data_IF_954562031896
#
_entry.id   IF_954562031896
#
_cell.length_a   1.000
_cell.length_b   1.000
_cell.length_c   1.000
_cell.angle_alpha   90.00
_cell.angle_beta   90.00
_cell.angle_gamma   90.00
#
_symmetry.space_group_name_H-M   'P 1'
#
loop_
_entity.id
_entity.type
_entity.pdbx_description
1 polymer ?
#
# COMPACT_ATOMS: atom_id res chain seq x y z
N UNK A 1 -3.35 -9.85 -14.54
CA UNK A 1 -2.33 -9.71 -13.83
C UNK A 1 -3.08 -10.03 -12.35
N UNK A 2 -1.64 -10.85 -11.72
CA UNK A 2 -1.98 -11.08 -9.66
C UNK A 2 -1.53 -9.78 -9.38
N UNK A 3 -2.65 -9.42 -7.90
CA UNK A 3 -2.39 -8.04 -7.30
C UNK A 3 -2.20 -8.55 -6.39
N UNK A 4 -1.67 -7.38 -5.37
CA UNK A 4 -1.09 -8.05 -3.84
C UNK A 4 -1.59 -6.94 -3.30
N UNK A 5 -2.86 -7.57 -2.38
CA UNK A 5 -3.66 -6.57 -1.66
C UNK A 5 -3.30 -6.79 -0.17
N UNK A 6 -3.09 -5.78 1.11
CA UNK A 6 -2.95 -5.84 2.07
C UNK A 6 -4.38 -5.56 2.52
N UNK A 7 -5.13 -6.25 3.41
CA UNK A 7 -6.17 -6.53 4.10
C UNK A 7 -5.78 -5.93 5.94
N UNK A 8 -6.33 -4.93 6.32
CA UNK A 8 -6.65 -4.72 7.63
C UNK A 8 -7.44 -5.15 8.52
N UNK A 9 -7.88 -5.92 9.32
CA UNK A 9 -8.83 -6.48 10.19
C UNK A 9 -8.98 -5.74 11.42
N UNK A 10 -9.84 -6.01 12.22
CA UNK A 10 -9.93 -5.83 13.87
C UNK A 10 -10.94 -6.58 13.90
N UNK A 11 -10.43 -7.69 14.68
CA UNK A 11 -11.14 -8.47 15.76
C UNK A 11 -11.62 -8.36 17.29
N UNK A 12 -12.83 -8.58 17.57
CA UNK A 12 -13.27 -7.66 18.54
C UNK A 12 -14.29 -9.28 19.57
N UNK A 13 -13.40 -9.41 20.75
CA UNK A 13 -13.69 -10.37 21.33
C UNK A 13 -14.93 -9.92 22.28
N UNK A 14 -15.84 -11.17 22.90
CA UNK A 14 -16.79 -11.10 23.52
C UNK A 14 -16.38 -9.99 24.97
N UNK A 15 -15.47 -9.77 25.33
CA UNK A 15 -14.78 -9.04 26.59
C UNK A 15 -14.15 -7.82 26.10
N UNK A 16 -14.64 -7.40 24.71
CA UNK A 16 -14.43 -6.17 24.09
C UNK A 16 -12.99 -5.59 23.96
N UNK A 17 -12.00 -6.39 23.66
CA UNK A 17 -10.58 -7.15 23.26
C UNK A 17 -10.19 -6.70 21.67
N UNK A 18 -9.69 -5.40 21.50
CA UNK A 18 -9.65 -4.97 20.28
C UNK A 18 -7.84 -5.84 19.32
N UNK A 19 -8.23 -6.82 18.83
CA UNK A 19 -7.22 -7.67 18.30
C UNK A 19 -6.99 -7.20 16.29
N UNK A 20 -6.00 -6.29 16.05
CA UNK A 20 -5.61 -6.06 14.81
C UNK A 20 -5.01 -6.93 14.11
N UNK A 21 -5.40 -7.60 12.82
CA UNK A 21 -5.12 -8.48 12.23
C UNK A 21 -4.55 -7.92 11.13
N UNK A 22 -3.73 -8.51 10.14
CA UNK A 22 -3.12 -7.83 8.49
C UNK A 22 -3.20 -8.94 8.05
N UNK A 23 -3.70 -9.50 7.13
CA UNK A 23 -3.90 -10.19 5.91
C UNK A 23 -3.18 -9.47 4.31
N UNK A 24 -2.36 -10.49 4.17
CA UNK A 24 -1.81 -10.36 2.64
C UNK A 24 -2.80 -11.31 1.82
N UNK A 25 -3.55 -10.90 0.74
CA UNK A 25 -4.00 -11.40 -0.15
C UNK A 25 -3.69 -11.48 -1.60
N UNK A 26 -3.29 -12.63 -2.55
CA UNK A 26 -2.89 -12.24 -3.79
C UNK A 26 -4.37 -12.31 -4.77
N UNK A 27 -4.65 -11.70 -5.52
CA UNK A 27 -5.59 -11.17 -6.16
C UNK A 27 -6.16 -10.56 -7.14
N UNK A 28 -6.73 -11.17 -8.56
CA UNK A 28 -7.01 -10.54 -9.77
C UNK A 28 -7.67 -8.84 -9.18
N UNK A 29 -8.30 -8.85 -8.47
CA UNK A 29 -9.09 -7.54 -8.22
C UNK A 29 -9.15 -7.72 -6.67
N UNK A 30 -9.42 -6.10 -6.35
CA UNK A 30 -10.10 -5.86 -4.96
C UNK A 30 -10.76 -6.82 -3.92
N UNK A 31 -10.38 -7.88 -3.17
CA UNK A 31 -11.41 -8.13 -2.39
C UNK A 31 -12.59 -7.59 -1.50
N UNK A 32 -13.70 -8.00 -1.81
CA UNK A 32 -14.91 -7.54 -0.85
C UNK A 32 -14.72 -7.63 0.60
N UNK A 33 -14.65 -6.33 1.44
CA UNK A 33 -14.61 -6.58 2.56
C UNK A 33 -15.62 -7.41 3.51
N UNK A 34 -16.99 -7.20 2.84
CA UNK A 34 -17.73 -8.45 3.67
C UNK A 34 -17.56 -9.91 3.46
N UNK A 35 -17.38 -10.32 2.40
CA UNK A 35 -16.24 -11.65 2.14
C UNK A 35 -15.28 -11.90 3.25
N UNK A 36 -14.50 -10.76 3.17
CA UNK A 36 -13.14 -11.46 4.38
C UNK A 36 -13.75 -11.17 5.31
N UNK A 37 -14.64 -10.47 5.98
CA UNK A 37 -15.56 -10.26 7.54
C UNK A 37 -15.79 -11.95 7.38
N UNK A 38 -16.89 -12.35 6.59
CA UNK A 38 -17.35 -13.93 6.48
C UNK A 38 -16.28 -14.87 6.88
N UNK A 39 -15.36 -14.82 6.36
CA UNK A 39 -14.41 -15.81 6.13
C UNK A 39 -13.51 -16.00 7.41
N UNK A 40 -13.35 -14.76 7.71
CA UNK A 40 -12.51 -14.50 9.50
C UNK A 40 -13.92 -14.86 10.41
N UNK A 41 -15.07 -14.18 10.69
CA UNK A 41 -15.86 -15.09 11.29
C UNK A 41 -16.48 -16.43 11.22
N UNK A 42 -16.29 -16.99 10.10
CA UNK A 42 -16.28 -18.54 10.08
C UNK A 42 -15.11 -19.11 10.29
N UNK A 43 -13.90 -18.61 10.36
CA UNK A 43 -12.88 -19.19 11.33
C UNK A 43 -12.80 -18.99 12.28
N UNK A 44 -12.74 -17.75 13.07
CA UNK A 44 -12.46 -17.37 14.49
C UNK A 44 -14.28 -16.84 14.66
N UNK A 45 -15.05 -18.07 15.41
CA UNK A 45 -16.64 -17.52 15.94
C UNK A 45 -16.44 -16.96 17.08
N UNK A 46 -15.61 -17.09 18.03
CA UNK A 46 -15.29 -16.55 19.01
C UNK A 46 -15.15 -14.90 18.77
N UNK A 47 -15.20 -14.28 17.85
CA UNK A 47 -14.29 -12.82 17.25
C UNK A 47 -15.50 -12.55 16.64
N UNK A 48 -16.03 -10.91 16.95
CA UNK A 48 -16.41 -10.28 15.51
C UNK A 48 -15.50 -9.66 14.59
N UNK A 49 -15.06 -9.72 13.56
CA UNK A 49 -14.24 -8.91 12.74
C UNK A 49 -15.00 -7.94 11.74
N UNK A 50 -14.30 -6.78 11.71
CA UNK A 50 -14.60 -5.54 10.94
C UNK A 50 -13.03 -5.28 10.28
N UNK A 51 -13.36 -5.33 8.94
CA UNK A 51 -12.53 -4.77 8.00
C UNK A 51 -12.28 -3.35 7.88
N UNK A 52 -11.31 -3.02 8.49
CA UNK A 52 -10.63 -1.03 8.38
C UNK A 52 -10.20 -0.46 7.17
N UNK A 53 -9.22 -1.61 6.29
CA UNK A 53 -8.72 -1.04 5.20
C UNK A 53 -8.46 -1.82 4.72
N UNK A 54 -8.13 -2.04 3.38
CA UNK A 54 -7.55 -2.61 2.38
C UNK A 54 -7.45 -2.19 1.20
N UNK A 55 -5.34 -1.99 0.85
CA UNK A 55 -4.17 -1.15 0.72
C UNK A 55 -4.08 -2.75 -0.98
N UNK A 56 -3.97 -1.85 -2.17
CA UNK A 56 -3.68 -2.09 -3.04
C UNK A 56 -1.78 -2.02 -2.82
N UNK A 57 -1.22 -3.44 -2.68
CA UNK A 57 0.15 -2.92 -2.95
C UNK A 57 0.67 -3.07 -4.16
N UNK A 58 1.37 -1.69 -4.82
CA UNK A 58 1.95 -1.54 -6.04
C UNK A 58 2.51 -2.45 -6.48
N UNK A 59 2.91 -3.09 -7.46
CA UNK A 59 4.13 -3.62 -7.61
C UNK A 59 5.53 -2.53 -8.45
N UNK A 60 6.67 -2.79 -7.92
CA UNK A 60 7.76 -2.19 -7.98
C UNK A 60 8.15 -1.31 -9.28
N UNK A 61 7.04 -1.72 -10.30
CA UNK A 61 7.61 -0.66 -11.71
C UNK A 61 6.24 0.06 -11.85
N UNK A 62 5.37 -0.21 -10.70
CA UNK A 62 4.17 0.75 -10.52
C UNK A 62 4.50 1.98 -9.11
N UNK A 63 5.81 1.71 -8.20
CA UNK A 63 6.30 2.67 -7.52
C UNK A 63 6.99 3.92 -8.06
N UNK A 64 7.42 3.46 -9.20
CA UNK A 64 8.28 4.13 -9.99
C UNK A 64 7.36 5.76 -10.21
N UNK A 65 6.15 5.44 -10.74
CA UNK A 65 5.00 6.86 -10.59
C UNK A 65 5.18 7.47 -10.07
N UNK A 66 4.78 6.63 -8.57
CA UNK A 66 4.47 7.72 -7.44
C UNK A 66 5.50 8.49 -6.99
N UNK A 67 6.99 7.77 -7.11
CA UNK A 67 8.34 8.54 -6.88
C UNK A 67 8.05 10.36 -7.42
N UNK A 68 7.51 10.63 -8.29
CA UNK A 68 7.40 11.68 -9.65
C UNK A 68 6.44 12.44 -9.17
N UNK A 69 4.85 12.10 -8.32
CA UNK A 69 4.27 12.62 -8.21
C UNK A 69 4.35 12.86 -6.81
N UNK A 70 5.17 12.53 -5.72
CA UNK A 70 5.47 13.03 -4.38
C UNK A 70 6.54 13.36 -3.94
N UNK A 71 7.57 13.63 -5.09
CA UNK A 71 8.77 14.81 -5.25
C UNK A 71 8.16 15.54 -6.12
N UNK A 72 7.02 15.98 -6.03
CA UNK A 72 6.94 17.12 -6.19
C UNK A 72 7.73 18.39 -6.37
N UNK A 73 8.22 18.84 -7.67
CA UNK A 73 9.31 19.71 -7.94
C UNK A 73 10.25 20.42 -6.58
N UNK A 74 11.21 19.84 -6.33
CA UNK A 74 11.79 20.77 -5.57
C UNK A 74 12.39 21.67 -6.58
N UNK A 75 11.76 23.00 -6.69
CA UNK A 75 12.56 24.19 -7.46
C UNK A 75 13.86 24.60 -6.72
N UNK A 76 14.86 24.09 -7.44
CA UNK A 76 15.84 24.48 -7.89
C UNK A 76 16.47 24.90 -9.18
N UNK A 77 16.15 26.06 -10.04
CA UNK A 77 16.74 26.24 -11.02
C UNK A 77 17.61 27.08 -10.75
N UNK A 78 18.96 26.66 -11.04
CA UNK A 78 20.22 27.26 -11.78
C UNK A 78 21.14 26.40 -12.60
N UNK A 79 20.77 26.50 -14.13
CA UNK A 79 21.87 26.30 -15.25
C UNK A 79 23.08 25.42 -14.75
N UNK A 80 22.91 24.65 -16.21
CA UNK A 80 23.15 25.02 -17.72
C UNK A 80 25.22 24.80 -17.75
N UNK A 81 25.30 24.14 -18.54
CA UNK A 81 26.66 23.82 -18.91
C UNK A 81 27.80 22.92 -18.17
N UNK A 82 28.12 22.40 -18.37
CA UNK A 82 29.00 21.86 -20.01
C UNK A 82 30.72 21.58 -19.66
N UNK A 83 31.55 20.50 -20.42
CA UNK A 83 32.90 20.70 -20.90
C UNK A 83 33.43 21.97 -21.12
N UNK A 84 34.53 22.28 -20.88
CA UNK A 84 35.93 22.18 -21.52
C UNK A 84 37.04 22.84 -20.27
N UNK A 85 37.85 21.62 -20.60
CA UNK A 85 38.63 22.31 -20.75
C UNK A 85 39.77 22.73 -21.86
N UNK A 86 40.13 23.60 -21.89
CA UNK A 86 41.65 23.74 -22.79
C UNK A 86 41.36 25.85 -23.42
N UNK A 87 42.44 26.06 -22.80
CA UNK A 87 43.75 27.05 -23.46
C UNK A 87 43.48 28.46 -23.36
N UNK A 88 44.55 28.96 -22.79
CA UNK A 88 45.38 30.76 -23.42
C UNK A 88 44.68 31.45 -22.70
N UNK A 89 44.85 32.14 -21.58
CA UNK A 89 45.87 33.47 -21.70
C UNK A 89 47.30 33.60 -20.76
#
# INVERSE_FOLDING_TARGET
MEKMFIVRAVGVDELGVETPTTIPMKQAEAPEADLIVEDLDAQYPHLKHRVVEIEELKTPGQVEDWQHSYLGTVMGTDSQEGDLDKKNA
#
